data_IF_610120962674
#
_entry.id   IF_610120962674
#
_cell.length_a   1.000
_cell.length_b   1.000
_cell.length_c   1.000
_cell.angle_alpha   90.00
_cell.angle_beta   90.00
_cell.angle_gamma   90.00
#
_symmetry.space_group_name_H-M   'P 1'
#
loop_
_entity.id
_entity.type
_entity.pdbx_description
1 polymer ?
#
# COMPACT_ATOMS: atom_id res chain seq x y z
N UNK A 1 46.01 -1.75 4.70
CA UNK A 1 45.33 -2.68 4.44
C UNK A 1 44.16 -1.50 5.11
N UNK A 2 43.62 -0.93 4.97
CA UNK A 2 42.56 -0.35 5.70
C UNK A 2 41.18 -0.56 4.97
N UNK A 3 40.33 -1.28 6.38
CA UNK A 3 39.09 -1.67 5.87
C UNK A 3 37.57 -0.97 6.50
N UNK A 4 37.40 -0.45 5.16
CA UNK A 4 36.38 0.71 5.23
C UNK A 4 35.05 -0.01 6.18
N UNK A 5 34.66 0.69 6.90
CA UNK A 5 33.58 -0.05 7.77
C UNK A 5 32.25 0.21 6.63
N UNK A 6 32.08 -0.81 6.44
CA UNK A 6 30.50 -0.71 5.90
C UNK A 6 29.43 -0.01 6.61
N UNK A 7 28.86 0.60 6.25
CA UNK A 7 28.01 0.85 6.65
C UNK A 7 26.68 0.11 6.08
N UNK A 8 25.97 -0.99 6.21
CA UNK A 8 24.99 -1.51 6.16
C UNK A 8 23.87 -1.14 5.89
N UNK A 9 23.26 -1.10 4.07
CA UNK A 9 22.44 0.11 3.88
C UNK A 9 21.31 -0.23 4.95
N UNK A 10 20.80 1.22 5.53
CA UNK A 10 19.69 0.65 5.97
C UNK A 10 18.57 0.08 5.16
N UNK A 11 17.90 -0.90 5.68
CA UNK A 11 16.88 -1.35 5.27
C UNK A 11 16.02 -0.24 4.98
N UNK A 12 15.48 0.15 4.00
CA UNK A 12 14.77 0.67 3.72
C UNK A 12 13.25 0.19 2.76
N UNK A 13 12.79 -0.73 3.21
CA UNK A 13 11.88 -1.35 3.09
C UNK A 13 10.51 -0.80 3.35
N UNK A 14 9.82 -0.65 2.79
CA UNK A 14 8.29 -0.75 4.06
C UNK A 14 8.06 -1.70 5.09
N UNK A 15 8.36 -2.92 4.65
CA UNK A 15 8.31 -3.80 6.18
C UNK A 15 8.77 -3.77 7.42
N UNK A 16 9.98 -3.34 8.03
CA UNK A 16 10.48 -3.03 9.02
C UNK A 16 9.55 -2.06 9.93
N UNK A 17 8.48 -1.07 8.91
CA UNK A 17 8.02 -0.25 9.56
C UNK A 17 6.43 -0.34 9.81
N UNK A 18 5.73 -2.03 9.12
CA UNK A 18 4.41 -2.38 9.09
C UNK A 18 4.49 -3.22 10.96
N UNK A 19 3.31 -3.66 11.07
CA UNK A 19 3.21 -4.18 12.14
C UNK A 19 2.81 -5.46 12.19
N UNK A 20 3.26 -6.38 12.83
CA UNK A 20 3.62 -8.00 12.58
C UNK A 20 2.61 -8.28 11.41
N UNK A 21 0.98 -8.57 11.48
CA UNK A 21 0.04 -8.72 10.61
C UNK A 21 0.66 -8.30 8.96
N UNK A 22 0.81 -7.51 9.13
CA UNK A 22 1.17 -6.72 7.93
C UNK A 22 2.69 -7.42 7.29
N UNK A 23 3.70 -7.67 8.25
CA UNK A 23 5.17 -7.96 7.70
C UNK A 23 4.84 -9.15 7.53
N UNK A 24 3.66 -10.16 8.01
CA UNK A 24 3.42 -11.74 7.59
C UNK A 24 3.27 -11.49 6.45
N UNK A 25 2.24 -10.81 6.16
CA UNK A 25 1.37 -10.55 5.00
C UNK A 25 2.29 -10.21 3.84
N UNK A 26 3.01 -9.06 3.93
CA UNK A 26 4.29 -9.10 3.08
C UNK A 26 5.19 -9.79 2.24
N UNK A 27 5.31 -11.19 3.44
CA UNK A 27 6.43 -12.06 3.51
C UNK A 27 5.56 -13.53 2.86
N UNK A 28 4.33 -13.30 2.73
CA UNK A 28 3.61 -14.62 1.60
C UNK A 28 4.32 -14.87 0.38
N UNK A 29 4.06 -15.69 -0.43
CA UNK A 29 4.57 -16.28 -1.69
C UNK A 29 3.57 -15.51 -2.48
N UNK A 30 4.04 -14.97 -4.08
CA UNK A 30 2.83 -14.39 -4.67
C UNK A 30 2.29 -16.27 -5.23
N UNK A 31 2.01 -16.93 -4.85
CA UNK A 31 1.29 -18.58 -4.95
C UNK A 31 -0.24 -18.25 -3.69
N UNK A 32 0.02 -17.49 -2.59
CA UNK A 32 -0.77 -17.46 -2.00
C UNK A 32 -1.49 -15.43 -2.03
N UNK A 33 -2.10 -15.62 -2.90
CA UNK A 33 -2.13 -14.11 -3.30
C UNK A 33 -3.46 -14.04 -2.38
N UNK A 34 -3.92 -12.94 -2.04
CA UNK A 34 -4.94 -12.25 -1.87
C UNK A 34 -6.12 -12.38 -2.84
N UNK A 35 -7.62 -13.17 -2.80
CA UNK A 35 -8.40 -12.87 -3.46
C UNK A 35 -9.42 -11.88 -3.88
N UNK A 36 -9.02 -10.51 -3.04
CA UNK A 36 -9.98 -9.46 -3.73
C UNK A 36 -9.19 -7.92 -2.66
N UNK A 37 -8.74 -7.32 -3.61
CA UNK A 37 -8.95 -6.02 -2.79
C UNK A 37 -9.62 -4.77 -2.93
N UNK A 38 -10.05 -4.57 -1.57
CA UNK A 38 -10.57 -3.28 -1.76
C UNK A 38 -9.89 -2.44 -1.10
N UNK A 39 -9.93 -1.13 -2.41
CA UNK A 39 -9.64 0.26 -2.36
C UNK A 39 -10.32 1.63 -2.03
N UNK A 40 -9.87 1.96 -0.36
CA UNK A 40 -11.08 3.06 0.04
C UNK A 40 -10.35 4.28 0.18
N UNK A 41 -11.01 4.97 -0.58
CA UNK A 41 -10.32 6.69 -1.36
C UNK A 41 -11.08 7.50 -0.01
N UNK A 42 -10.85 8.68 0.38
CA UNK A 42 -11.46 9.17 1.10
C UNK A 42 -10.59 10.90 1.04
N UNK A 43 -10.90 11.18 -0.18
CA UNK A 43 -10.89 13.02 -0.66
C UNK A 43 -12.21 13.49 -0.67
N UNK A 44 -12.69 14.36 -1.73
CA UNK A 44 -13.68 14.65 -2.12
C UNK A 44 -15.11 13.70 -2.17
N UNK A 45 -14.56 12.31 -2.56
CA UNK A 45 -15.79 11.50 -2.55
C UNK A 45 -15.42 10.29 -1.70
N UNK A 46 -15.72 9.77 -0.66
CA UNK A 46 -15.96 8.96 -0.07
C UNK A 46 -16.22 7.73 -1.24
N UNK A 47 -15.45 6.80 -1.65
CA UNK A 47 -15.63 5.87 -2.41
C UNK A 47 -14.08 4.49 -2.03
N UNK A 48 -15.20 3.19 -2.09
CA UNK A 48 -14.99 2.26 -2.00
C UNK A 48 -15.23 1.06 -3.36
N UNK A 49 -13.81 0.95 -3.87
CA UNK A 49 -13.61 0.20 -5.13
C UNK A 49 -13.22 -1.19 -5.13
N UNK A 50 -13.63 -2.56 -5.15
CA UNK A 50 -12.97 -3.60 -5.14
C UNK A 50 -12.79 -4.13 -6.18
N UNK A 51 -11.69 -4.94 -6.58
CA UNK A 51 -11.27 -5.90 -7.42
C UNK A 51 -11.05 -7.13 -7.02
N UNK A 52 -11.02 -8.27 -7.69
CA UNK A 52 -10.68 -9.58 -7.99
C UNK A 52 -9.62 -9.96 -9.00
N UNK A 53 -9.56 -9.20 -9.78
CA UNK A 53 -8.44 -9.27 -10.57
C UNK A 53 -7.06 -9.72 -10.10
N UNK A 54 -6.50 -10.97 -10.07
CA UNK A 54 -5.55 -10.99 -9.53
C UNK A 54 -3.90 -10.41 -10.19
N UNK A 55 -4.26 -10.31 -11.23
CA UNK A 55 -2.44 -9.44 -12.08
C UNK A 55 -2.75 -8.34 -11.50
N UNK A 56 -3.94 -7.52 -10.78
CA UNK A 56 -3.47 -6.28 -10.44
C UNK A 56 -3.18 -6.78 -8.99
N UNK A 57 -3.92 -7.36 -8.26
CA UNK A 57 -3.73 -7.53 -7.06
C UNK A 57 -2.39 -8.08 -6.61
N UNK A 58 -2.35 -8.47 -7.63
CA UNK A 58 -0.44 -9.53 -6.83
C UNK A 58 0.60 -8.02 -7.75
N UNK A 59 0.54 -7.43 -8.34
CA UNK A 59 1.10 -6.24 -8.91
C UNK A 59 1.33 -4.91 -7.88
N UNK A 60 -0.14 -4.55 -7.19
CA UNK A 60 -0.42 -3.80 -6.36
C UNK A 60 0.80 -4.35 -4.96
N UNK A 61 0.90 -5.61 -4.86
CA UNK A 61 1.48 -6.68 -3.44
C UNK A 61 2.83 -6.35 -3.69
N UNK A 62 3.22 -6.54 -4.30
CA UNK A 62 4.65 -6.72 -5.49
C UNK A 62 5.04 -5.03 -5.40
N UNK A 63 4.22 -4.20 -5.58
CA UNK A 63 4.74 -2.78 -5.40
C UNK A 63 5.11 -2.46 -3.61
N UNK A 64 3.66 -2.62 -3.02
CA UNK A 64 4.30 -2.33 -1.63
C UNK A 64 5.69 -2.89 -1.27
N UNK A 65 6.29 -4.14 -1.36
CA UNK A 65 7.30 -4.98 -1.01
C UNK A 65 8.56 -4.26 -1.91
N UNK A 66 8.57 -3.22 -2.96
CA UNK A 66 9.24 -2.60 -3.43
C UNK A 66 9.23 -1.21 -3.10
N UNK A 67 8.38 -0.53 -2.97
CA UNK A 67 8.20 0.39 -1.91
C UNK A 67 9.51 0.78 -0.63
N UNK A 68 9.80 2.26 -0.98
CA UNK A 68 11.07 2.37 0.30
C UNK A 68 10.11 3.65 0.82
N UNK A 69 10.86 3.50 2.30
CA UNK A 69 10.90 5.09 3.00
C UNK A 69 11.63 5.58 2.96
N UNK A 70 11.56 6.68 2.80
CA UNK A 70 12.45 7.72 2.71
C UNK A 70 12.63 8.81 3.43
N UNK A 71 11.48 8.87 4.52
CA UNK A 71 11.54 10.00 5.85
C UNK A 71 10.35 9.79 6.75
N UNK A 72 10.55 10.15 8.09
CA UNK A 72 9.21 10.53 8.53
C UNK A 72 8.71 11.87 8.30
N UNK A 73 7.20 11.19 8.27
CA UNK A 73 6.35 12.89 8.10
C UNK A 73 5.68 12.74 8.99
N UNK A 74 5.06 14.15 9.53
CA UNK A 74 3.82 14.54 10.21
C UNK A 74 2.31 13.51 9.52
N UNK A 75 1.61 13.60 10.46
CA UNK A 75 0.53 12.80 10.60
C UNK A 75 -0.36 14.34 10.56
N UNK A 76 -1.05 13.80 9.79
CA UNK A 76 -2.46 15.37 10.00
C UNK A 76 -2.97 15.68 8.60
N UNK A 77 -3.25 14.77 7.36
CA UNK A 77 -4.04 15.26 5.88
C UNK A 77 -5.31 14.40 6.66
N UNK A 78 -6.99 15.26 5.79
CA UNK A 78 -7.77 14.54 5.96
C UNK A 78 -8.03 13.47 4.92
N UNK A 79 -7.14 13.50 4.03
CA UNK A 79 -7.44 12.88 2.82
C UNK A 79 -6.61 11.61 3.31
N UNK A 80 -7.36 10.05 3.50
CA UNK A 80 -6.69 9.22 3.58
C UNK A 80 -7.21 7.67 2.36
N UNK A 81 -6.59 6.90 2.71
CA UNK A 81 -6.35 5.75 1.31
C UNK A 81 -6.04 4.76 2.11
N UNK A 82 -6.72 3.72 1.69
CA UNK A 82 -6.66 2.36 2.41
C UNK A 82 -6.47 1.33 1.06
N UNK A 83 -5.33 0.51 1.35
CA UNK A 83 -5.56 -1.06 0.55
C UNK A 83 -6.11 -2.18 1.59
N UNK A 84 -7.10 -2.59 1.14
CA UNK A 84 -7.90 -4.04 2.09
C UNK A 84 -7.55 -4.81 1.29
N UNK A 85 -6.66 -5.93 1.76
CA UNK A 85 -6.28 -7.10 1.07
C UNK A 85 -7.08 -8.62 1.72
N UNK A 86 -7.76 -9.14 1.00
CA UNK A 86 -8.97 -10.45 1.32
C UNK A 86 -7.90 -11.56 1.26
N UNK A 87 -8.25 -12.17 1.76
CA UNK A 87 -7.58 -13.86 1.85
C UNK A 87 -8.63 -14.94 1.45
N UNK A 88 -7.98 -15.74 0.59
CA UNK A 88 -8.86 -16.55 0.78
C UNK A 88 -9.67 -17.42 1.84
N UNK A 89 -9.05 -17.30 3.01
CA UNK A 89 -9.74 -18.04 4.59
C UNK A 89 -11.11 -16.83 4.86
N UNK A 90 -10.98 -15.92 4.18
CA UNK A 90 -11.62 -14.61 4.63
C UNK A 90 -10.83 -13.32 5.71
N UNK A 91 -9.34 -13.41 6.10
CA UNK A 91 -8.96 -12.86 7.01
C UNK A 91 -8.52 -11.56 5.98
N UNK A 92 -9.10 -10.10 6.44
CA UNK A 92 -8.15 -9.43 6.18
C UNK A 92 -6.53 -8.33 6.74
N UNK A 93 -6.10 -8.00 5.55
CA UNK A 93 -5.04 -7.07 5.80
C UNK A 93 -4.85 -6.10 5.31
N UNK A 94 -5.18 -4.24 6.16
CA UNK A 94 -4.85 -3.18 6.00
C UNK A 94 -3.61 -2.60 5.64
N UNK A 95 -3.49 -1.72 4.27
CA UNK A 95 -2.34 -0.61 4.50
C UNK A 95 -3.24 0.55 4.56
N UNK A 96 -3.17 1.40 5.84
CA UNK A 96 -3.54 3.01 5.72
C UNK A 96 -2.39 4.19 5.09
N UNK A 97 -2.95 5.08 4.90
CA UNK A 97 -1.73 5.98 4.29
C UNK A 97 -2.83 7.76 3.82
N UNK A 98 -2.14 8.28 4.62
CA UNK A 98 -2.78 9.54 4.52
C UNK A 98 -2.06 10.29 3.39
N UNK A 99 -2.87 10.94 2.01
CA UNK A 99 -2.54 10.80 1.03
C UNK A 99 -2.09 9.77 0.33
N UNK A 100 -0.63 9.77 0.54
CA UNK A 100 0.18 8.83 -0.35
C UNK A 100 1.41 8.44 0.95
N UNK A 101 1.64 8.84 2.08
CA UNK A 101 2.11 8.53 3.26
C UNK A 101 1.90 7.62 3.75
N UNK A 102 2.65 6.58 4.00
CA UNK A 102 2.33 5.33 4.25
C UNK A 102 2.33 5.35 6.20
N UNK A 103 1.06 4.90 6.69
CA UNK A 103 1.10 4.59 8.12
C UNK A 103 1.20 3.63 8.79
N UNK A 104 2.58 3.52 9.27
CA UNK A 104 3.21 2.76 10.00
C UNK A 104 2.93 2.56 11.05
N UNK A 105 3.30 0.72 11.51
CA UNK A 105 3.40 0.64 13.24
C UNK A 105 3.55 1.78 14.41
N UNK A 106 2.81 1.59 15.23
CA UNK A 106 3.31 3.04 16.29
C UNK A 106 2.30 4.36 16.11
N UNK A 107 1.82 4.50 14.75
CA UNK A 107 1.11 5.58 14.39
C UNK A 107 1.98 6.73 13.77
N UNK A 108 3.06 6.36 13.35
CA UNK A 108 4.24 7.40 12.57
C UNK A 108 3.77 7.30 11.11
N UNK A 109 3.33 8.48 10.51
CA UNK A 109 3.61 8.88 9.01
C UNK A 109 4.71 8.57 8.42
N UNK A 110 5.30 7.94 6.91
CA UNK A 110 6.21 7.84 6.38
C UNK A 110 6.25 8.48 4.82
N UNK A 111 7.24 9.17 4.44
CA UNK A 111 6.89 9.49 2.87
C UNK A 111 7.77 8.50 2.07
N UNK A 112 6.89 7.84 1.17
CA UNK A 112 7.37 6.89 0.32
C UNK A 112 8.11 7.46 -0.94
N UNK A 113 9.17 6.35 -1.35
CA UNK A 113 9.70 5.97 -2.98
C UNK A 113 9.27 4.95 -4.09
N UNK A 114 9.01 4.83 -5.11
CA UNK A 114 8.58 3.78 -5.62
C UNK A 114 6.79 3.39 -5.64
N UNK A 115 6.42 4.21 -4.99
CA UNK A 115 5.01 4.12 -4.74
C UNK A 115 4.12 4.48 -5.59
N UNK A 116 4.51 5.11 -7.19
CA UNK A 116 3.64 5.44 -8.29
C UNK A 116 2.86 4.03 -9.22
N UNK A 117 3.50 2.93 -8.95
CA UNK A 117 2.80 1.92 -9.22
C UNK A 117 1.16 1.66 -8.75
N UNK A 118 1.41 1.99 -7.20
CA UNK A 118 0.86 1.35 -6.35
C UNK A 118 -0.73 2.45 -6.48
N UNK A 119 -0.59 3.72 -7.29
CA UNK A 119 -1.59 4.64 -7.23
C UNK A 119 -2.24 4.56 -8.92
N UNK A 120 -1.41 4.03 -9.55
CA UNK A 120 -1.82 3.93 -10.97
C UNK A 120 -2.82 2.40 -11.39
N UNK A 121 -2.49 1.74 -10.72
CA UNK A 121 -3.34 0.68 -10.00
C UNK A 121 -4.51 1.09 -9.50
N UNK A 122 -4.97 1.20 -8.54
CA UNK A 122 -5.36 1.90 -7.36
C UNK A 122 -6.12 3.03 -8.65
N UNK A 123 -6.26 3.53 -9.03
CA UNK A 123 -6.80 4.89 -10.04
C UNK A 123 -7.61 3.34 -10.86
N UNK A 124 -7.12 2.80 -11.84
CA UNK A 124 -7.09 2.02 -12.93
C UNK A 124 -8.69 0.99 -12.06
N UNK A 125 -8.30 0.35 -10.74
CA UNK A 125 -9.56 -0.04 -10.25
C UNK A 125 -10.71 1.10 -10.20
N UNK A 126 -10.39 2.04 -9.63
CA UNK A 126 -11.94 3.30 -9.65
C UNK A 126 -12.26 3.57 -11.05
N UNK A 127 -11.27 3.80 -11.88
CA UNK A 127 -11.68 4.00 -13.14
C UNK A 127 -12.85 2.58 -14.16
N UNK A 128 -13.01 1.28 -12.95
CA UNK A 128 -13.75 0.44 -13.61
C UNK A 128 -15.50 0.69 -13.06
N UNK A 129 -15.33 1.25 -12.07
CA UNK A 129 -16.72 1.80 -11.58
C UNK A 129 -17.88 3.40 -12.52
N UNK A 130 -18.40 2.84 -12.92
CA UNK A 130 -19.35 3.90 -13.52
C UNK A 130 -19.38 5.58 -12.32
N UNK A 131 -19.92 5.17 -11.43
CA UNK A 131 -20.02 6.55 -10.20
C UNK A 131 -18.82 7.29 -10.45
N UNK A 132 -17.70 6.96 -10.41
CA UNK A 132 -16.51 7.57 -10.60
C UNK A 132 -16.05 7.84 -11.30
N UNK A 133 -16.42 7.57 -12.74
CA UNK A 133 -16.32 8.09 -14.40
C UNK A 133 -17.36 9.36 -14.28
N UNK A 134 -18.36 8.93 -13.56
CA UNK A 134 -19.69 10.07 -13.93
C UNK A 134 -19.50 11.01 -13.32
N UNK A 135 -18.80 10.96 -12.24
CA UNK A 135 -18.18 12.27 -11.10
C UNK A 135 -17.49 12.79 -11.69
N UNK A 136 -16.17 12.45 -12.93
CA UNK A 136 -15.20 13.26 -13.35
C UNK A 136 -15.74 13.80 -14.63
N UNK A 137 -16.91 13.60 -15.28
CA UNK A 137 -17.19 14.41 -16.17
C UNK A 137 -18.35 15.74 -15.86
#
# INVERSE_FOLDING_TARGET
>A
MCVLAGCSPKDTSLRPYCTESQQEFLDQSLEELPVALTYHHNDNILGRYETTDEEIISEILQALRETTIVSKAFSGSTDSRILEFETADGDTCLFWFDENRFHGAGGTSYVLSGDEEIWDLARKIQETYPEYREAME
#
